data_IF_825906412888
#
_entry.id   IF_825906412888
#
_cell.length_a   1.000
_cell.length_b   1.000
_cell.length_c   1.000
_cell.angle_alpha   90.00
_cell.angle_beta   90.00
_cell.angle_gamma   90.00
#
_symmetry.space_group_name_H-M   'P 1'
#
loop_
_entity.id
_entity.type
_entity.pdbx_description
1 polymer ?
#
# COMPACT_ATOMS: atom_id res chain seq x y z
N UNK A 1 -45.97 1.69 -4.60
CA UNK A 1 -45.12 0.97 -5.06
C UNK A 1 -43.63 2.34 -4.47
N UNK A 2 -43.46 1.95 -3.55
CA UNK A 2 -42.12 2.69 -3.27
C UNK A 2 -40.55 3.38 -4.28
N UNK A 3 -40.81 4.71 -4.84
CA UNK A 3 -40.19 5.13 -5.79
C UNK A 3 -38.64 5.10 -5.08
N UNK A 4 -38.14 3.71 -6.10
CA UNK A 4 -36.86 3.83 -6.05
C UNK A 4 -35.92 4.98 -5.98
N UNK A 5 -34.99 5.69 -5.11
CA UNK A 5 -34.77 6.84 -5.45
C UNK A 5 -32.88 6.60 -6.04
N UNK A 6 -32.31 7.31 -6.69
CA UNK A 6 -30.85 6.79 -7.47
C UNK A 6 -30.44 8.17 -7.03
N UNK A 7 -28.93 7.83 -6.27
CA UNK A 7 -27.75 8.82 -5.74
C UNK A 7 -27.59 9.59 -7.29
N UNK A 8 -27.80 10.75 -7.16
CA UNK A 8 -27.41 11.85 -8.30
C UNK A 8 -26.13 11.90 -8.62
N UNK A 9 -25.02 11.02 -7.76
CA UNK A 9 -23.57 11.66 -8.25
C UNK A 9 -22.93 10.04 -8.74
N UNK A 10 -23.47 8.78 -8.65
CA UNK A 10 -22.82 7.85 -8.84
C UNK A 10 -24.18 6.49 -9.42
N UNK A 11 -25.35 7.20 -9.75
CA UNK A 11 -26.42 6.55 -10.68
C UNK A 11 -27.20 5.33 -9.48
N UNK A 12 -26.41 4.80 -8.36
CA UNK A 12 -26.75 3.64 -7.85
C UNK A 12 -28.14 3.83 -7.04
N UNK A 13 -28.65 2.47 -6.59
CA UNK A 13 -30.04 2.36 -5.92
C UNK A 13 -30.09 3.02 -4.62
N UNK A 14 -30.53 3.91 -4.01
CA UNK A 14 -29.95 4.44 -2.64
C UNK A 14 -31.26 3.45 -1.68
N UNK A 15 -30.38 3.23 -0.63
CA UNK A 15 -30.57 2.37 0.48
C UNK A 15 -30.55 2.76 1.81
N UNK A 16 -30.83 2.79 3.21
CA UNK A 16 -31.06 3.05 4.53
C UNK A 16 -30.72 2.61 5.04
N UNK A 17 -30.39 0.99 5.02
CA UNK A 17 -30.59 0.43 5.77
C UNK A 17 -28.65 -0.42 6.62
N UNK A 18 -28.12 -0.45 5.58
CA UNK A 18 -26.88 -0.77 5.62
C UNK A 18 -26.23 -0.27 5.47
N UNK A 19 -25.20 0.43 6.36
CA UNK A 19 -24.03 1.57 6.30
C UNK A 19 -22.87 1.03 5.70
N UNK A 20 -22.93 -0.13 5.29
CA UNK A 20 -21.56 -0.47 5.01
C UNK A 20 -21.95 -0.81 3.08
N UNK A 21 -23.06 -0.99 3.24
CA UNK A 21 -23.42 -1.60 1.59
C UNK A 21 -22.97 -0.28 0.71
N UNK A 22 -23.25 -0.92 -0.95
CA UNK A 22 -23.16 0.21 -1.48
C UNK A 22 -24.65 1.04 -1.71
N UNK A 23 -24.60 2.35 -2.09
CA UNK A 23 -25.94 3.11 -2.47
C UNK A 23 -26.19 3.86 -0.79
N UNK A 24 -25.86 3.56 0.76
CA UNK A 24 -26.35 3.60 1.53
C UNK A 24 -26.64 5.47 1.41
N UNK A 25 -27.41 6.17 1.82
CA UNK A 25 -27.55 7.10 2.54
C UNK A 25 -27.89 6.74 3.99
N UNK A 26 -27.90 7.99 4.62
CA UNK A 26 -29.01 8.33 5.90
C UNK A 26 -30.18 8.26 5.68
N UNK A 27 -31.34 8.09 6.28
CA UNK A 27 -32.21 8.74 5.81
C UNK A 27 -33.33 9.94 6.03
N UNK A 28 -31.84 11.18 6.76
CA UNK A 28 -32.60 12.86 6.96
C UNK A 28 -31.89 12.81 5.35
N UNK A 29 -31.08 12.40 4.67
CA UNK A 29 -30.52 12.55 3.01
C UNK A 29 -31.38 12.51 2.15
N UNK A 30 -32.76 11.64 2.36
CA UNK A 30 -33.86 11.67 1.43
C UNK A 30 -34.67 12.54 1.30
N UNK A 31 -34.49 13.43 1.85
CA UNK A 31 -35.14 14.77 2.23
C UNK A 31 -34.83 15.70 1.78
N UNK A 32 -33.64 15.61 0.62
CA UNK A 32 -33.07 16.70 -0.04
C UNK A 32 -33.03 16.46 -1.44
N UNK A 33 -33.55 17.92 -2.27
CA UNK A 33 -33.70 18.02 -3.80
C UNK A 33 -32.67 16.84 -4.47
N UNK A 34 -31.27 17.01 -4.22
CA UNK A 34 -30.44 16.33 -4.70
C UNK A 34 -29.81 15.01 -3.30
N UNK A 35 -30.15 14.17 -3.95
CA UNK A 35 -30.33 12.89 -2.31
C UNK A 35 -28.66 12.62 -3.12
N UNK A 36 -27.28 12.42 -2.35
CA UNK A 36 -26.64 11.19 -2.78
C UNK A 36 -26.17 10.63 -1.86
N UNK A 37 -25.95 8.88 -2.19
CA UNK A 37 -25.22 8.08 -1.19
C UNK A 37 -23.88 8.87 -0.48
N UNK A 38 -23.82 8.18 0.54
CA UNK A 38 -22.50 8.20 1.67
C UNK A 38 -20.82 8.42 0.77
N UNK A 39 -21.04 7.55 -0.27
CA UNK A 39 -19.84 7.64 -1.10
C UNK A 39 -19.67 8.81 -1.81
N UNK A 40 -20.84 9.33 -2.59
CA UNK A 40 -20.55 10.54 -3.58
C UNK A 40 -20.62 11.82 -2.68
N UNK A 41 -21.41 11.82 -1.08
CA UNK A 41 -21.05 12.69 -0.21
C UNK A 41 -19.65 12.85 -0.09
N UNK A 42 -18.94 11.50 0.63
CA UNK A 42 -17.51 11.75 0.92
C UNK A 42 -16.24 12.35 -0.21
N UNK A 43 -16.84 11.84 -1.54
CA UNK A 43 -16.57 11.93 -2.73
C UNK A 43 -16.20 13.66 -2.73
N UNK A 44 -17.57 14.23 -2.25
CA UNK A 44 -17.84 15.52 -2.72
C UNK A 44 -17.46 16.53 -1.72
N UNK A 45 -17.39 15.98 -0.47
CA UNK A 45 -17.04 16.98 0.56
C UNK A 45 -15.26 16.96 1.25
N UNK A 46 -15.02 15.57 0.89
CA UNK A 46 -13.74 15.18 2.20
C UNK A 46 -12.86 14.66 0.60
N UNK A 47 -13.02 14.91 -0.71
CA UNK A 47 -12.17 13.90 -1.72
C UNK A 47 -11.74 12.73 -1.06
N UNK A 48 -12.85 11.66 -0.36
CA UNK A 48 -12.78 10.80 -0.31
C UNK A 48 -13.35 9.70 -1.28
N UNK A 49 -13.26 9.06 -1.59
CA UNK A 49 -13.98 7.63 -1.97
C UNK A 49 -13.89 6.58 -1.17
N UNK A 50 -14.91 6.33 0.05
CA UNK A 50 -14.91 4.84 0.21
C UNK A 50 -14.55 3.68 -0.61
N UNK A 51 -13.57 2.74 0.01
CA UNK A 51 -13.40 1.92 -0.75
C UNK A 51 -14.57 1.01 -0.93
N UNK A 52 -14.94 0.43 -1.67
CA UNK A 52 -16.25 -0.56 -1.95
C UNK A 52 -15.16 -1.85 -1.76
N UNK A 53 -15.61 -2.49 -0.53
CA UNK A 53 -15.21 -3.91 -0.52
C UNK A 53 -15.35 -5.32 -2.10
N UNK A 54 -14.86 -4.81 -2.76
CA UNK A 54 -14.56 -5.78 -3.82
C UNK A 54 -14.26 -6.50 -3.57
N UNK A 55 -14.97 -7.91 -4.34
CA UNK A 55 -14.73 -9.21 -3.65
C UNK A 55 -13.77 -9.69 -4.87
N UNK A 56 -12.68 -10.48 -4.60
CA UNK A 56 -11.23 -10.96 -5.32
C UNK A 56 -12.15 -11.57 -6.72
N UNK A 57 -13.54 -12.11 -6.63
CA UNK A 57 -14.16 -12.28 -7.87
C UNK A 57 -14.11 -11.06 -9.08
N UNK A 58 -14.76 -9.97 -8.46
CA UNK A 58 -15.16 -9.04 -9.04
C UNK A 58 -13.76 -8.35 -9.60
N UNK A 59 -13.02 -8.43 -8.76
CA UNK A 59 -11.61 -8.11 -9.13
C UNK A 59 -11.03 -8.75 -10.22
N UNK A 60 -10.87 -9.90 -10.27
CA UNK A 60 -10.29 -10.76 -10.96
C UNK A 60 -10.88 -10.28 -12.40
N UNK A 61 -12.27 -10.81 -12.53
CA UNK A 61 -12.84 -9.79 -13.50
C UNK A 61 -12.86 -8.65 -14.52
N UNK A 62 -12.35 -7.62 -13.51
CA UNK A 62 -11.68 -6.59 -13.77
C UNK A 62 -10.75 -6.68 -14.76
N UNK A 63 -9.05 -7.14 -13.92
CA UNK A 63 -8.54 -7.15 -14.81
C UNK A 63 -8.17 -8.37 -15.86
N UNK A 64 -8.88 -8.95 -15.70
CA UNK A 64 -9.46 -9.54 -17.49
C UNK A 64 -9.68 -8.90 -18.08
N UNK A 65 -10.77 -8.22 -18.51
CA UNK A 65 -11.15 -7.01 -18.64
C UNK A 65 -10.26 -5.62 -19.27
N UNK A 66 -9.19 -5.80 -18.39
CA UNK A 66 -8.06 -5.16 -18.80
C UNK A 66 -7.23 -5.86 -19.64
N UNK A 67 -6.97 -6.94 -19.72
CA UNK A 67 -6.01 -7.81 -19.99
C UNK A 67 -6.85 -8.30 -22.05
N UNK A 68 -8.32 -8.14 -21.39
CA UNK A 68 -8.32 -7.99 -23.24
C UNK A 68 -8.66 -7.00 -24.11
N UNK A 69 -7.93 -5.44 -23.66
CA UNK A 69 -7.31 -4.76 -24.31
C UNK A 69 -6.01 -4.55 -24.61
N UNK A 70 -5.08 -3.66 -25.69
CA UNK A 70 -4.60 -3.39 -25.94
C UNK A 70 -3.77 -1.88 -25.02
N UNK A 71 -3.51 -2.09 -23.84
CA UNK A 71 -2.92 -0.89 -23.41
C UNK A 71 -2.00 -1.20 -22.28
N UNK A 72 -1.67 -0.10 -22.01
CA UNK A 72 -0.35 0.26 -20.88
C UNK A 72 -1.41 0.23 -19.36
N UNK A 73 -0.71 -1.00 -18.73
CA UNK A 73 -0.83 -0.67 -17.08
C UNK A 73 0.70 -0.49 -16.02
N UNK A 74 -0.20 0.91 -15.72
CA UNK A 74 0.75 1.52 -14.38
C UNK A 74 0.36 0.36 -13.44
N UNK A 75 1.04 -0.47 -12.64
CA UNK A 75 0.81 -0.87 -11.53
C UNK A 75 1.55 -0.41 -10.38
N UNK A 76 0.87 0.49 -9.12
CA UNK A 76 1.43 1.31 -8.13
C UNK A 76 1.63 0.57 -7.30
N UNK A 77 2.25 0.93 -6.08
CA UNK A 77 2.77 -0.03 -5.08
C UNK A 77 3.34 1.21 -4.01
N UNK A 78 3.21 0.56 -2.64
CA UNK A 78 3.49 1.53 -1.93
C UNK A 78 5.33 0.17 -1.36
N UNK A 79 6.27 1.12 -1.33
CA UNK A 79 7.87 1.04 -1.24
C UNK A 79 8.40 0.23 0.28
N UNK A 80 7.35 0.43 1.10
CA UNK A 80 7.13 0.01 2.50
C UNK A 80 6.40 -1.20 2.70
N UNK A 81 4.82 -1.40 2.12
CA UNK A 81 4.21 -2.61 2.16
C UNK A 81 4.55 -3.31 0.52
N UNK A 82 5.64 -3.03 -0.01
CA UNK A 82 5.79 -4.03 -1.37
C UNK A 82 4.74 -5.32 -1.49
N UNK A 83 4.62 -6.16 -0.72
CA UNK A 83 4.21 -7.51 -0.26
C UNK A 83 2.92 -6.86 -0.09
N UNK A 84 1.99 -6.37 0.77
CA UNK A 84 0.88 -6.37 1.22
C UNK A 84 0.33 -5.51 -0.22
N UNK A 85 0.98 -4.32 -0.75
CA UNK A 85 0.67 -3.59 -1.74
C UNK A 85 0.54 -4.82 -3.13
N UNK A 86 1.12 -5.62 -3.53
CA UNK A 86 1.25 -6.78 -4.63
C UNK A 86 -0.40 -6.80 -4.63
N UNK A 87 -0.55 -6.83 -5.95
CA UNK A 87 -1.57 -7.55 -6.60
C UNK A 87 -1.10 -8.75 -6.95
N UNK A 88 -1.99 -10.10 -6.58
CA UNK A 88 -1.87 -11.08 -6.50
C UNK A 88 -2.20 -11.82 -7.75
N UNK A 89 -1.34 -12.58 -8.44
CA UNK A 89 -1.85 -12.90 -10.24
C UNK A 89 -2.20 -11.98 -11.22
N UNK A 90 -1.99 -10.78 -11.22
CA UNK A 90 -1.87 -9.22 -11.95
C UNK A 90 -0.96 -9.87 -13.54
N UNK A 91 0.01 -10.56 -13.48
CA UNK A 91 0.97 -10.85 -14.33
C UNK A 91 -0.29 -11.64 -15.52
N UNK A 92 -0.87 -12.54 -14.97
CA UNK A 92 -1.54 -13.52 -15.39
C UNK A 92 -2.99 -13.08 -16.07
N UNK A 93 -3.77 -12.23 -15.35
CA UNK A 93 -4.95 -11.20 -15.73
C UNK A 93 -4.54 -9.93 -16.79
N UNK A 94 -3.74 -8.79 -16.60
CA UNK A 94 -3.52 -8.33 -17.89
C UNK A 94 -2.96 -8.69 -19.12
N UNK A 95 -3.15 -9.99 -19.35
CA UNK A 95 -2.99 -10.48 -20.86
C UNK A 95 -1.28 -10.16 -21.08
N UNK A 96 -1.08 -9.78 -22.76
CA UNK A 96 -0.09 -9.39 -23.52
C UNK A 96 0.47 -7.76 -22.39
N UNK A 97 -0.30 -7.42 -21.90
CA UNK A 97 -0.34 -5.43 -22.01
C UNK A 97 1.18 -5.38 -21.01
N UNK A 98 1.93 -4.65 -21.89
CA UNK A 98 3.00 -3.37 -21.06
C UNK A 98 3.01 -3.46 -19.82
N UNK A 99 3.57 -3.76 -18.71
CA UNK A 99 3.51 -3.03 -17.13
C UNK A 99 4.66 -2.43 -17.16
N UNK A 100 4.19 -0.72 -16.55
CA UNK A 100 5.50 -0.54 -15.57
C UNK A 100 4.87 -0.11 -14.08
N UNK A 101 6.40 -0.20 -13.03
CA UNK A 101 6.12 -1.35 -11.98
C UNK A 101 6.24 0.39 -11.01
N UNK A 102 5.51 1.03 -10.48
CA UNK A 102 5.84 2.45 -9.58
C UNK A 102 5.81 2.31 -8.39
N UNK A 103 6.90 2.45 -7.60
CA UNK A 103 6.81 2.84 -6.07
C UNK A 103 6.50 4.06 -5.41
N UNK A 104 5.44 3.98 -4.83
CA UNK A 104 5.03 5.33 -4.33
C UNK A 104 5.81 5.72 -2.99
N UNK A 105 5.71 6.68 -2.40
CA UNK A 105 6.05 7.34 -1.30
C UNK A 105 7.46 7.24 -1.11
N UNK A 106 8.16 7.83 -1.53
CA UNK A 106 10.14 7.82 -2.01
C UNK A 106 10.06 8.61 -0.74
N UNK A 107 9.35 9.63 -0.55
CA UNK A 107 9.73 11.36 0.00
C UNK A 107 10.19 10.87 1.87
N UNK A 108 9.26 9.53 2.08
CA UNK A 108 9.96 9.15 3.61
C UNK A 108 11.15 8.62 3.61
N UNK A 109 11.51 7.82 2.83
CA UNK A 109 13.14 7.42 2.67
C UNK A 109 14.38 7.98 3.23
N UNK A 110 14.96 7.53 3.66
CA UNK A 110 16.00 7.93 4.47
C UNK A 110 16.84 8.33 3.48
N UNK A 111 17.18 9.79 3.84
CA UNK A 111 18.45 10.17 3.00
C UNK A 111 19.64 9.57 2.28
N UNK A 112 20.02 8.76 3.00
CA UNK A 112 21.07 7.53 3.17
C UNK A 112 20.36 6.17 2.27
N UNK A 113 19.22 6.15 1.63
CA UNK A 113 19.08 5.08 0.57
C UNK A 113 19.68 5.30 -0.76
N UNK A 114 20.12 4.19 -0.75
CA UNK A 114 20.38 3.87 -2.38
C UNK A 114 19.18 3.31 -3.33
N UNK A 115 18.49 4.38 -4.22
CA UNK A 115 17.57 4.28 -5.04
C UNK A 115 17.68 3.28 -5.84
N UNK A 116 18.91 2.99 -6.63
CA UNK A 116 19.02 1.72 -7.61
C UNK A 116 18.98 0.99 -6.96
N UNK A 117 19.86 0.75 -5.69
CA UNK A 117 19.52 -0.66 -4.91
C UNK A 117 17.87 -1.25 -4.95
N UNK A 118 17.31 -0.22 -4.18
CA UNK A 118 15.47 -0.54 -4.04
C UNK A 118 14.84 -0.81 -5.59
N UNK A 119 15.62 0.09 -6.76
CA UNK A 119 14.91 -0.31 -7.87
C UNK A 119 15.33 -2.19 -8.29
N UNK A 120 16.63 -2.35 -7.98
CA UNK A 120 16.92 -3.69 -8.15
C UNK A 120 16.28 -4.82 -7.66
N UNK A 121 16.11 -4.31 -6.43
CA UNK A 121 15.64 -5.23 -4.91
C UNK A 121 13.69 -5.22 -5.63
N UNK A 122 13.45 -4.03 -6.16
CA UNK A 122 12.03 -4.13 -6.55
C UNK A 122 11.64 -5.23 -8.09
N UNK A 123 12.41 -4.97 -9.16
CA UNK A 123 12.87 -5.63 -9.90
C UNK A 123 13.09 -7.06 -9.87
N UNK A 124 13.56 -7.71 -8.94
CA UNK A 124 13.60 -8.98 -8.59
C UNK A 124 12.54 -9.33 -7.71
N UNK A 125 11.85 -8.86 -7.27
CA UNK A 125 10.60 -9.44 -5.97
C UNK A 125 9.88 -9.13 -7.06
N UNK A 126 9.41 -8.53 -7.69
CA UNK A 126 8.71 -8.34 -9.60
C UNK A 126 8.39 -9.54 -9.56
N UNK A 127 9.73 -9.88 -10.49
CA UNK A 127 10.50 -11.40 -10.94
C UNK A 127 9.80 -12.52 -10.16
N UNK A 128 10.37 -12.56 -9.16
CA UNK A 128 9.58 -13.85 -8.36
C UNK A 128 8.52 -13.88 -7.99
N UNK A 129 7.76 -12.67 -8.39
CA UNK A 129 6.10 -13.17 -8.36
C UNK A 129 5.49 -12.90 -9.74
N UNK A 130 6.17 -13.27 -10.72
CA UNK A 130 5.88 -13.48 -11.76
C UNK A 130 5.46 -12.43 -12.77
N UNK A 131 6.43 -10.96 -12.27
CA UNK A 131 5.86 -9.87 -13.48
C UNK A 131 7.02 -9.15 -13.73
N UNK A 132 7.23 -9.12 -15.31
CA UNK A 132 8.65 -8.23 -15.84
C UNK A 132 8.30 -7.41 -16.13
N UNK A 133 8.19 -6.32 -15.39
CA UNK A 133 7.71 -4.59 -15.74
C UNK A 133 9.02 -4.50 -17.04
N UNK A 134 8.27 -3.55 -18.10
CA UNK A 134 9.22 -2.85 -18.54
C UNK A 134 9.98 -1.61 -17.99
N UNK A 135 9.33 -1.38 -16.65
CA UNK A 135 10.29 -0.24 -16.44
C UNK A 135 10.28 -0.15 -14.61
N UNK A 136 10.98 0.47 -13.98
CA UNK A 136 10.54 1.00 -12.48
C UNK A 136 11.35 2.08 -12.33
N UNK A 137 9.99 2.55 -11.81
CA UNK A 137 9.33 4.20 -10.90
C UNK A 137 9.86 4.18 -9.75
N UNK A 138 10.63 5.61 -9.10
CA UNK A 138 9.74 5.93 -7.79
C UNK A 138 9.57 6.95 -7.67
N UNK A 139 8.36 7.27 -7.04
CA UNK A 139 7.65 8.69 -6.99
C UNK A 139 7.35 9.21 -5.31
N UNK A 140 6.88 10.13 -5.26
CA UNK A 140 5.96 10.63 -3.64
C UNK A 140 4.72 11.30 -4.74
N UNK A 141 3.95 11.03 -4.96
CA UNK A 141 2.19 11.20 -5.30
C UNK A 141 2.42 12.37 -4.65
N UNK A 142 2.40 12.36 -3.22
CA UNK A 142 2.08 13.55 -2.24
C UNK A 142 2.93 14.78 -2.24
N UNK A 143 4.55 14.28 -2.33
CA UNK A 143 5.37 15.72 -2.62
C UNK A 143 5.72 15.95 -4.44
N UNK A 144 4.72 15.69 -5.36
CA UNK A 144 5.61 15.03 -6.78
C UNK A 144 6.79 14.86 -6.99
N UNK A 145 7.53 14.34 -6.11
CA UNK A 145 8.41 13.90 -6.49
C UNK A 145 8.66 12.43 -7.27
N UNK A 146 8.79 12.52 -8.42
CA UNK A 146 9.53 11.53 -9.47
C UNK A 146 7.87 11.65 -10.54
N UNK A 147 6.81 12.17 -10.01
CA UNK A 147 5.96 12.26 -10.74
C UNK A 147 5.87 12.55 -12.48
N UNK A 148 6.90 13.45 -12.22
CA UNK A 148 7.02 14.32 -14.02
C UNK A 148 7.41 13.13 -14.95
N UNK A 149 8.82 12.43 -14.57
CA UNK A 149 9.42 11.48 -15.03
C UNK A 149 8.76 10.42 -15.30
N UNK A 150 7.74 9.96 -14.42
CA UNK A 150 6.45 8.82 -14.59
C UNK A 150 5.52 9.36 -15.53
N UNK A 151 5.14 10.82 -15.58
CA UNK A 151 4.52 10.77 -16.87
C UNK A 151 5.15 10.95 -17.96
N UNK A 152 5.88 11.66 -18.13
CA UNK A 152 7.04 11.33 -19.46
C UNK A 152 7.07 9.77 -19.40
N UNK A 153 7.13 9.12 -19.23
CA UNK A 153 7.42 7.63 -19.18
C UNK A 153 6.25 6.63 -19.46
N UNK A 154 5.02 7.47 -18.93
CA UNK A 154 3.99 6.66 -19.56
C UNK A 154 3.46 7.06 -21.04
N UNK A 155 3.77 8.12 -20.92
CA UNK A 155 3.33 9.18 -22.75
C UNK A 155 4.03 8.05 -23.43
N UNK A 156 5.59 7.68 -23.59
CA UNK A 156 6.47 7.06 -24.03
C UNK A 156 6.14 5.51 -24.14
N UNK A 157 6.02 5.16 -22.96
CA UNK A 157 5.68 3.60 -23.21
C UNK A 157 4.59 3.26 -23.42
N UNK A 158 2.91 4.06 -23.41
CA UNK A 158 1.88 3.98 -24.08
C UNK A 158 1.60 3.81 -25.48
N UNK A 159 3.00 4.75 -26.07
CA UNK A 159 2.44 4.12 -27.64
C UNK A 159 1.45 4.49 -27.89
N UNK A 160 0.60 5.69 -27.95
CA UNK A 160 -0.93 5.30 -28.26
C UNK A 160 -1.98 4.82 -27.87
N UNK A 161 -1.74 3.94 -26.79
CA UNK A 161 -2.79 3.33 -26.47
C UNK A 161 -3.26 3.91 -25.04
N UNK A 162 -4.27 3.15 -24.27
CA UNK A 162 -5.16 3.90 -23.07
C UNK A 162 -4.09 3.24 -21.91
N UNK A 163 -4.39 3.84 -20.87
CA UNK A 163 -3.10 3.36 -19.74
C UNK A 163 -4.12 2.91 -18.73
N UNK A 164 -4.15 1.66 -17.98
CA UNK A 164 -4.87 1.59 -16.74
C UNK A 164 -3.90 2.04 -15.48
N UNK A 165 -4.19 2.19 -14.57
CA UNK A 165 -3.60 2.55 -13.17
C UNK A 165 -4.14 1.68 -12.36
N UNK A 166 -3.58 0.93 -12.04
CA UNK A 166 -3.95 -0.36 -10.94
C UNK A 166 -3.07 -0.14 -9.69
N UNK A 167 -3.70 -0.32 -8.74
CA UNK A 167 -2.74 -0.65 -7.30
C UNK A 167 -3.89 -0.94 -6.15
N UNK A 168 -3.18 -2.37 -4.90
CA UNK A 168 -4.26 -1.75 -3.71
C UNK A 168 -4.51 -0.70 -3.15
N UNK A 169 -5.12 -1.04 -1.91
CA UNK A 169 -5.99 0.30 -1.47
C UNK A 169 -4.81 1.08 -0.71
N UNK A 170 -4.86 2.16 -0.52
CA UNK A 170 -3.65 3.15 0.91
C UNK A 170 -2.32 2.93 -0.25
N UNK A 171 -2.40 2.68 -1.25
CA UNK A 171 -0.86 2.80 -2.06
C UNK A 171 -0.59 4.11 -2.56
N UNK A 172 -1.84 4.97 -2.60
CA UNK A 172 -1.30 6.18 -3.27
C UNK A 172 -1.76 6.46 -4.45
N UNK A 173 -2.68 5.80 -5.36
CA UNK A 173 -3.06 5.67 -6.61
C UNK A 173 -4.61 7.31 -6.76
N UNK A 174 -5.02 6.99 -5.54
CA UNK A 174 -6.06 8.39 -5.92
C UNK A 174 -5.17 9.63 -5.67
N UNK A 175 -3.97 9.64 -4.91
CA UNK A 175 -3.09 10.97 -5.02
C UNK A 175 -2.80 11.24 -6.28
N UNK A 176 -2.07 9.99 -6.64
CA UNK A 176 -0.69 10.00 -7.96
C UNK A 176 -2.06 10.72 -8.94
N UNK A 177 -3.19 10.21 -9.28
CA UNK A 177 -4.24 10.69 -10.55
C UNK A 177 -4.82 12.21 -10.37
N UNK A 178 -5.03 12.52 -8.62
CA UNK A 178 -5.47 13.95 -8.52
C UNK A 178 -4.00 14.71 -9.12
N UNK A 179 -2.51 14.53 -8.78
CA UNK A 179 -1.86 15.46 -9.42
C UNK A 179 -1.71 15.03 -10.76
N UNK A 180 -1.56 14.03 -11.49
CA UNK A 180 -2.01 14.50 -12.75
C UNK A 180 -2.73 15.14 -13.28
N UNK A 181 -3.89 15.24 -12.93
CA UNK A 181 -5.42 16.31 -13.09
C UNK A 181 -4.90 17.40 -13.00
N UNK A 182 -4.06 17.89 -12.16
CA UNK A 182 -3.58 19.34 -11.64
C UNK A 182 -2.52 19.86 -12.91
N UNK A 183 -1.73 18.67 -13.11
CA UNK A 183 -0.67 18.93 -13.52
C UNK A 183 -1.08 18.97 -15.58
N UNK A 184 -2.11 18.48 -15.90
CA UNK A 184 -2.70 18.51 -17.15
C UNK A 184 -3.71 20.03 -17.49
N UNK A 185 -3.34 20.94 -16.47
CA UNK A 185 -4.18 22.08 -16.74
C UNK A 185 -5.77 21.70 -16.81
N UNK A 186 -5.92 22.36 -15.51
CA UNK A 186 -7.93 21.91 -15.10
C UNK A 186 -8.70 22.80 -15.70
N UNK A 187 -8.30 23.08 -17.20
CA UNK A 187 -9.29 23.76 -17.76
C UNK A 187 -10.70 22.69 -17.42
N UNK A 188 -11.94 23.71 -17.52
CA UNK A 188 -13.60 22.73 -17.92
C UNK A 188 -13.86 21.92 -18.60
N UNK A 189 -12.27 21.48 -19.43
CA UNK A 189 -12.64 20.56 -20.93
C UNK A 189 -12.04 19.05 -20.00
N UNK A 190 -11.31 18.82 -19.35
CA UNK A 190 -11.46 17.60 -18.58
C UNK A 190 -12.67 17.43 -17.18
N UNK A 191 -14.02 17.60 -17.78
CA UNK A 191 -14.83 16.94 -16.93
C UNK A 191 -14.18 15.69 -16.87
N UNK A 192 -13.87 15.30 -15.74
CA UNK A 192 -13.65 13.57 -15.13
C UNK A 192 -15.06 12.94 -15.27
N UNK A 193 -15.02 11.90 -16.58
CA UNK A 193 -16.25 11.44 -16.84
C UNK A 193 -15.98 10.08 -15.85
N UNK A 194 -17.27 9.74 -15.25
CA UNK A 194 -17.14 8.32 -14.56
C UNK A 194 -18.37 7.17 -15.37
N UNK A 195 -17.17 6.64 -15.94
CA UNK A 195 -17.70 5.48 -16.72
C UNK A 195 -18.34 4.02 -15.80
N UNK A 196 -19.20 3.77 -16.21
CA UNK A 196 -19.44 2.47 -15.87
C UNK A 196 -19.24 1.11 -16.65
N UNK A 197 -18.05 0.60 -16.40
CA UNK A 197 -17.72 -0.72 -17.40
C UNK A 197 -19.06 -1.46 -17.90
N UNK A 198 -19.41 -2.08 -18.74
CA UNK A 198 -20.21 -2.87 -19.06
C UNK A 198 -20.48 -4.24 -18.20
N UNK A 199 -21.46 -3.95 -17.33
CA UNK A 199 -21.68 -5.54 -16.36
C UNK A 199 -21.05 -5.20 -14.84
N UNK A 200 -20.47 -4.13 -14.36
CA UNK A 200 -20.09 -3.83 -13.29
C UNK A 200 -20.76 -2.29 -12.63
N UNK A 201 -20.72 -2.64 -11.22
CA UNK A 201 -21.25 -1.09 -10.45
C UNK A 201 -20.15 -0.75 -10.26
N UNK A 202 -18.85 -0.20 -10.59
CA UNK A 202 -17.92 0.22 -10.47
C UNK A 202 -17.57 1.25 -11.49
N UNK A 203 -16.85 2.67 -10.63
CA UNK A 203 -16.94 3.35 -11.44
C UNK A 203 -15.51 3.50 -11.89
N UNK A 204 -15.12 3.33 -13.01
CA UNK A 204 -13.61 4.30 -13.30
C UNK A 204 -13.88 5.75 -13.04
N UNK A 205 -12.70 6.50 -13.21
CA UNK A 205 -12.12 7.59 -13.59
C UNK A 205 -11.36 7.77 -15.07
N UNK A 206 -11.97 8.42 -15.93
CA UNK A 206 -11.41 8.81 -17.51
C UNK A 206 -10.71 9.72 -17.30
N UNK A 207 -9.45 9.55 -17.92
CA UNK A 207 -8.94 10.98 -17.85
C UNK A 207 -8.86 11.09 -19.02
N UNK A 208 -9.45 11.94 -20.35
CA UNK A 208 -8.86 12.06 -21.52
C UNK A 208 -7.50 12.22 -21.60
N UNK A 209 -6.80 11.50 -22.49
CA UNK A 209 -5.45 12.39 -23.42
C UNK A 209 -5.59 12.83 -24.82
N UNK A 210 -5.00 14.01 -25.13
CA UNK A 210 -5.13 14.84 -26.36
C UNK A 210 -4.90 14.29 -27.48
N UNK A 211 -4.69 13.02 -27.41
CA UNK A 211 -4.67 12.01 -28.45
C UNK A 211 -5.92 11.04 -28.46
N UNK A 212 -6.77 11.19 -27.96
CA UNK A 212 -8.08 11.06 -27.59
C UNK A 212 -8.18 9.30 -26.64
N UNK A 213 -6.82 9.01 -26.33
CA UNK A 213 -6.95 8.01 -25.61
C UNK A 213 -7.29 8.47 -24.25
N UNK A 214 -7.63 7.13 -23.69
CA UNK A 214 -7.68 7.94 -22.13
C UNK A 214 -7.02 6.89 -20.55
N UNK A 215 -6.78 7.75 -19.70
CA UNK A 215 -6.20 7.06 -18.61
C UNK A 215 -7.00 6.83 -17.77
N UNK A 216 -7.31 5.87 -16.87
CA UNK A 216 -8.11 5.03 -16.11
C UNK A 216 -7.52 4.67 -15.01
N UNK A 217 -8.18 5.55 -13.94
CA UNK A 217 -8.15 4.86 -12.59
C UNK A 217 -9.10 3.55 -12.26
N UNK A 218 -8.74 2.64 -12.32
CA UNK A 218 -8.87 1.45 -11.56
C UNK A 218 -9.65 1.87 -10.12
N UNK A 219 -10.68 1.01 -9.66
CA UNK A 219 -10.81 0.83 -7.93
C UNK A 219 -9.50 -0.13 -7.47
N UNK A 220 -8.95 0.45 -6.05
CA UNK A 220 -8.09 0.06 -5.50
C UNK A 220 -8.30 -1.40 -5.33
N UNK A 221 -7.69 -2.38 -4.56
CA UNK A 221 -7.67 -3.63 -4.20
C UNK A 221 -6.97 -3.92 -2.68
N UNK A 222 -8.94 -4.39 -2.06
CA UNK A 222 -8.12 -4.78 -0.67
C UNK A 222 -7.15 -5.57 -0.47
N UNK A 223 -6.23 -5.77 -0.12
CA UNK A 223 -5.27 -7.08 0.52
C UNK A 223 -5.25 -7.34 1.67
N UNK A 224 -5.91 -8.39 2.29
CA UNK A 224 -6.20 -8.77 3.41
C UNK A 224 -5.43 -9.18 4.25
N UNK A 225 -3.99 -9.18 3.19
CA UNK A 225 -2.58 -9.78 4.26
C UNK A 225 -1.84 -8.48 4.73
N UNK A 226 -1.78 -7.42 3.96
CA UNK A 226 -1.76 -6.10 4.76
C UNK A 226 -1.61 -5.51 5.80
N UNK A 227 -0.45 -5.08 6.63
CA UNK A 227 -0.39 -4.89 8.25
C UNK A 227 -2.00 -3.91 8.31
N UNK A 228 -1.99 -3.39 7.22
CA UNK A 228 -3.35 -2.03 7.44
C UNK A 228 -4.57 -2.92 7.81
N UNK A 229 -4.69 -4.27 7.68
CA UNK A 229 -6.06 -4.86 8.09
C UNK A 229 -6.26 -5.44 9.77
N UNK A 230 -4.75 -4.92 10.40
CA UNK A 230 -4.85 -5.18 11.73
C UNK A 230 -5.01 -4.32 12.37
N UNK A 231 -4.81 -2.89 12.30
CA UNK A 231 -4.60 -1.79 13.11
C UNK A 231 -6.15 -1.07 12.35
N UNK A 232 -6.40 0.13 13.31
CA UNK A 232 -7.57 1.00 13.32
C UNK A 232 -6.60 2.16 12.55
N UNK A 233 -7.61 2.84 12.50
CA UNK A 233 -7.44 4.12 11.24
C UNK A 233 -6.41 5.36 11.91
N UNK A 234 -6.70 5.65 12.77
CA UNK A 234 -5.79 6.25 14.05
C UNK A 234 -4.18 5.27 14.27
N UNK A 235 -4.30 3.65 14.29
CA UNK A 235 -3.21 3.77 14.67
C UNK A 235 -2.28 2.95 13.08
N UNK A 236 -3.45 3.03 12.16
CA UNK A 236 -2.46 2.93 10.90
C UNK A 236 -1.55 4.75 10.48
N UNK A 237 -1.77 5.31 10.97
CA UNK A 237 -1.20 6.17 11.04
C UNK A 237 0.06 6.97 11.97
N UNK A 238 0.05 6.14 13.04
CA UNK A 238 1.04 5.50 13.38
C UNK A 238 2.06 4.79 12.68
N UNK A 239 1.60 3.98 11.98
CA UNK A 239 2.86 2.69 11.64
C UNK A 239 2.98 3.15 10.08
N UNK A 240 2.70 4.11 9.77
CA UNK A 240 2.57 4.89 7.84
C UNK A 240 3.43 6.38 8.56
N UNK A 241 4.67 5.98 7.52
CA UNK A 241 5.58 7.19 8.11
C UNK A 241 5.19 8.52 7.05
N UNK A 242 4.89 9.18 7.76
CA UNK A 242 4.57 11.08 7.29
C UNK A 242 5.95 11.71 6.77
N UNK A 243 7.18 11.64 7.38
CA UNK A 243 8.14 12.52 7.13
C UNK A 243 9.34 11.51 6.90
N UNK A 244 10.60 11.94 6.29
CA UNK A 244 11.67 10.41 6.16
C UNK A 244 11.73 10.68 7.74
N UNK A 245 12.06 8.74 7.34
CA UNK A 245 12.56 7.89 8.33
C UNK A 245 13.99 8.40 9.24
N UNK A 246 13.89 8.48 10.60
CA UNK A 246 15.17 8.58 11.29
C UNK A 246 15.49 6.90 11.28
N UNK A 247 16.81 6.56 10.91
CA UNK A 247 17.28 5.80 11.68
C UNK A 247 17.37 5.75 13.17
N UNK A 248 17.12 4.53 13.57
CA UNK A 248 16.88 4.21 15.12
C UNK A 248 18.10 3.17 15.63
N UNK A 249 19.14 3.56 15.97
CA UNK A 249 20.44 2.90 16.29
C UNK A 249 20.14 2.00 17.38
N UNK A 250 20.17 1.03 17.40
CA UNK A 250 20.45 0.15 19.05
C UNK A 250 21.69 -1.21 18.84
N UNK A 251 22.28 -1.03 19.91
CA UNK A 251 23.48 -1.89 20.27
C UNK A 251 22.92 -3.18 20.85
N UNK A 252 22.46 -4.07 20.33
CA UNK A 252 22.28 -5.41 21.20
C UNK A 252 23.54 -6.48 21.15
N UNK A 253 23.35 -6.86 22.62
CA UNK A 253 24.19 -8.02 23.04
C UNK A 253 23.04 -9.09 22.02
N UNK A 254 23.75 -10.45 22.37
CA UNK A 254 23.13 -11.95 22.10
C UNK A 254 21.86 -12.36 23.22
N UNK A 255 20.49 -12.50 22.56
CA UNK A 255 19.32 -13.22 23.40
C UNK A 255 18.84 -11.78 24.21
N UNK A 256 18.75 -10.52 22.64
CA UNK A 256 18.24 -9.33 23.29
C UNK A 256 16.86 -9.20 22.52
N UNK A 257 15.66 -8.86 22.56
CA UNK A 257 14.67 -8.43 21.90
C UNK A 257 14.47 -6.74 21.51
N UNK A 258 13.80 -6.36 20.47
CA UNK A 258 13.45 -5.39 19.85
C UNK A 258 12.10 -5.58 19.30
N UNK A 259 10.91 -4.79 20.27
CA UNK A 259 9.58 -4.78 19.84
C UNK A 259 9.39 -3.89 18.93
N UNK A 260 8.23 -3.05 17.85
CA UNK A 260 7.90 -2.35 17.36
C UNK A 260 6.38 -2.25 17.08
N UNK A 261 6.00 -1.65 18.38
CA UNK A 261 5.13 -1.50 19.34
C UNK A 261 4.49 -3.05 19.52
N UNK A 262 3.51 -3.36 19.71
CA UNK A 262 3.12 -4.70 19.70
C UNK A 262 3.02 -5.72 18.26
N UNK A 263 2.80 -4.93 16.99
CA UNK A 263 2.77 -5.44 16.02
C UNK A 263 3.87 -6.01 15.16
N UNK A 264 5.14 -6.27 15.46
CA UNK A 264 5.96 -7.04 15.54
C UNK A 264 7.45 -7.09 16.53
N UNK A 265 7.94 -8.24 16.30
CA UNK A 265 9.17 -8.12 16.85
C UNK A 265 10.10 -8.86 16.38
N UNK A 266 11.29 -8.60 16.68
CA UNK A 266 12.71 -8.93 16.12
C UNK A 266 13.75 -9.45 17.32
N UNK A 267 13.71 -10.64 17.79
CA UNK A 267 14.65 -11.61 18.63
C UNK A 267 16.19 -11.57 17.88
N UNK A 268 17.22 -11.40 18.68
CA UNK A 268 18.66 -11.36 17.93
C UNK A 268 19.60 -12.13 19.05
N UNK A 269 19.65 -13.46 18.01
CA UNK A 269 19.94 -14.86 18.68
C UNK A 269 21.65 -14.48 19.16
N UNK A 270 22.24 -14.26 18.15
CA UNK A 270 23.94 -14.16 17.91
C UNK A 270 24.15 -14.40 16.65
N UNK A 271 25.69 -14.58 16.59
CA UNK A 271 26.78 -14.48 17.51
C UNK A 271 26.87 -12.73 17.87
N UNK A 272 27.88 -12.51 19.05
CA UNK A 272 28.34 -11.48 19.19
C UNK A 272 27.63 -10.22 19.43
N UNK A 273 27.73 -8.81 19.95
CA UNK A 273 27.63 -7.80 19.84
C UNK A 273 27.56 -7.20 18.67
N UNK A 274 26.06 -6.78 17.99
CA UNK A 274 26.04 -6.02 16.73
C UNK A 274 24.98 -4.82 16.48
N UNK A 275 24.97 -3.93 15.74
CA UNK A 275 24.49 -2.49 15.60
C UNK A 275 23.50 -3.15 14.65
N UNK A 276 22.01 -2.34 15.20
CA UNK A 276 20.54 -3.15 15.02
C UNK A 276 20.22 -1.79 14.15
N UNK A 277 20.11 -1.17 13.13
CA UNK A 277 19.18 0.02 13.04
C UNK A 277 17.95 -0.04 11.99
N UNK A 278 16.72 0.53 13.55
CA UNK A 278 15.66 0.37 12.99
C UNK A 278 15.44 2.08 11.84
N UNK A 279 14.59 1.01 10.53
CA UNK A 279 13.82 2.24 9.87
C UNK A 279 12.39 1.99 9.74
N UNK A 280 11.41 2.57 10.97
CA UNK A 280 10.21 2.09 10.90
C UNK A 280 9.50 3.13 10.87
N UNK A 281 8.23 4.20 11.00
CA UNK A 281 7.97 5.40 11.37
C UNK A 281 8.46 5.93 12.62
N UNK A 282 8.69 7.46 12.37
CA UNK A 282 9.32 7.67 13.59
C UNK A 282 8.14 8.04 14.99
N UNK A 283 6.81 7.67 14.41
CA UNK A 283 5.91 7.81 15.43
C UNK A 283 5.34 6.03 16.35
N UNK A 284 6.12 5.20 15.66
CA UNK A 284 5.97 3.54 16.09
C UNK A 284 7.70 3.99 17.52
N UNK A 285 6.56 3.16 18.47
CA UNK A 285 7.40 3.08 19.68
C UNK A 285 8.05 1.69 19.49
N UNK A 286 9.91 1.68 19.82
CA UNK A 286 10.24 0.86 19.58
C UNK A 286 10.67 0.59 21.20
N UNK A 287 10.58 -0.59 21.82
CA UNK A 287 10.68 -1.65 23.06
C UNK A 287 11.79 -2.47 22.86
N UNK A 288 13.03 -2.51 24.15
CA UNK A 288 13.63 -3.53 24.14
C UNK A 288 13.78 -3.93 25.35
N UNK A 289 13.92 -5.39 25.13
CA UNK A 289 13.96 -6.46 26.95
C UNK A 289 14.97 -7.37 26.32
N UNK A 290 15.58 -7.72 27.58
CA UNK A 290 15.83 -9.47 27.25
C UNK A 290 14.66 -10.70 26.05
N UNK A 291 15.44 -11.24 25.53
CA UNK A 291 15.09 -12.48 24.72
C UNK A 291 13.90 -13.30 25.72
N UNK A 292 14.34 -13.55 27.39
CA UNK A 292 14.20 -14.26 28.63
C UNK A 292 12.59 -13.72 28.68
N UNK A 293 12.63 -12.32 28.91
CA UNK A 293 11.29 -11.81 29.54
C UNK A 293 10.51 -11.49 28.19
N UNK A 294 10.84 -11.85 26.83
CA UNK A 294 9.93 -11.33 25.79
C UNK A 294 8.86 -11.67 25.73
N UNK A 295 8.48 -13.02 26.27
CA UNK A 295 7.21 -13.77 26.10
C UNK A 295 6.25 -12.73 26.83
N UNK A 296 6.34 -13.23 28.00
CA UNK A 296 5.75 -12.44 29.31
C UNK A 296 5.19 -11.25 29.16
N UNK A 297 6.44 -10.32 28.86
CA UNK A 297 6.16 -9.02 28.74
C UNK A 297 4.75 -8.47 27.24
N UNK A 298 5.07 -9.45 26.38
CA UNK A 298 4.23 -9.27 25.45
C UNK A 298 2.70 -9.65 25.34
N UNK A 299 2.51 -10.68 26.30
CA UNK A 299 1.18 -11.17 26.97
C UNK A 299 0.73 -9.99 28.11
N UNK A 300 1.11 -9.36 28.60
CA UNK A 300 1.39 -8.68 29.52
C UNK A 300 0.62 -7.17 29.36
N UNK A 301 1.70 -7.11 28.03
CA UNK A 301 1.63 -5.50 28.24
C UNK A 301 1.30 -4.77 26.49
N UNK A 302 1.02 -5.95 25.52
CA UNK A 302 0.63 -5.85 24.15
C UNK A 302 -1.08 -4.94 24.49
N UNK A 303 -1.08 -3.96 24.35
CA UNK A 303 -2.54 -2.80 24.09
C UNK A 303 -2.39 -1.89 24.76
N UNK A 304 -1.16 -2.01 26.33
CA UNK A 304 -0.89 -0.86 26.69
C UNK A 304 0.38 -0.42 26.38
N UNK A 305 1.40 -0.92 27.00
CA UNK A 305 3.14 -0.36 26.42
C UNK A 305 3.50 -0.74 25.24
N UNK A 306 2.86 -1.87 24.92
CA UNK A 306 3.26 -2.89 23.07
C UNK A 306 1.99 -1.97 22.70
N UNK A 307 2.22 -0.68 21.65
CA UNK A 307 0.99 -0.16 21.11
C UNK A 307 1.59 0.18 19.69
N UNK A 308 0.99 0.84 18.48
CA UNK A 308 -0.53 -0.19 18.16
C UNK A 308 0.34 -1.63 18.17
N UNK A 309 -1.06 -2.93 18.18
CA UNK A 309 -2.10 -2.65 18.38
C UNK A 309 -2.57 -2.31 19.85
N UNK A 310 -3.92 -1.48 19.98
CA UNK A 310 -4.29 -0.84 21.41
C UNK A 310 -5.93 -2.40 21.59
N UNK A 311 -5.46 -3.26 21.01
CA UNK A 311 -7.21 -4.40 20.91
C UNK A 311 -6.46 -5.66 20.19
N UNK A 312 -5.55 -6.15 21.34
CA UNK A 312 -4.84 -7.70 20.90
C UNK A 312 -5.92 -8.42 20.91
N UNK A 313 -7.04 -8.36 20.43
CA UNK A 313 -7.86 -9.60 20.75
C UNK A 313 -8.45 -10.00 19.27
N UNK A 314 -7.99 -9.05 18.21
CA UNK A 314 -8.39 -9.32 16.80
C UNK A 314 -7.09 -9.16 16.33
N UNK A 315 -5.91 -9.24 16.69
CA UNK A 315 -4.87 -9.13 16.06
C UNK A 315 -4.15 -10.62 15.55
N UNK A 316 -4.67 -11.15 16.63
CA UNK A 316 -4.04 -12.77 16.67
C UNK A 316 -2.63 -13.08 16.80
N UNK A 317 -1.62 -14.24 17.20
CA UNK A 317 -0.70 -14.50 17.49
C UNK A 317 0.56 -13.79 16.82
N UNK A 318 1.27 -13.75 16.83
CA UNK A 318 2.90 -13.57 16.26
C UNK A 318 3.26 -15.07 15.78
N UNK A 319 3.75 -14.89 14.52
CA UNK A 319 4.35 -16.18 14.14
C UNK A 319 5.90 -16.21 13.82
N UNK A 320 6.48 -16.84 14.11
CA UNK A 320 7.65 -16.56 13.76
C UNK A 320 8.73 -16.61 12.68
N UNK A 321 9.45 -16.36 12.25
CA UNK A 321 10.66 -16.49 11.17
C UNK A 321 12.04 -16.24 11.63
N UNK A 322 12.53 -17.34 11.26
CA UNK A 322 14.17 -18.01 11.47
C UNK A 322 15.03 -17.47 10.74
N UNK A 323 16.29 -16.74 10.58
CA UNK A 323 17.01 -16.17 9.55
C UNK A 323 18.34 -16.33 10.03
N UNK A 324 19.33 -16.59 8.95
CA UNK A 324 20.67 -16.61 9.03
C UNK A 324 21.15 -15.49 8.08
N UNK A 325 22.12 -14.59 8.53
CA UNK A 325 22.07 -13.39 7.42
C UNK A 325 23.56 -13.59 7.25
N UNK A 326 23.63 -13.88 5.70
CA UNK A 326 24.78 -13.96 5.40
C UNK A 326 25.98 -13.30 4.75
N UNK A 327 24.91 -11.84 4.63
CA UNK A 327 25.59 -10.79 4.23
C UNK A 327 25.84 -9.74 5.37
N UNK A 328 26.86 -8.80 5.15
CA UNK A 328 27.44 -7.57 5.90
C UNK A 328 26.37 -6.71 6.34
N UNK A 329 25.38 -6.31 5.61
CA UNK A 329 24.81 -5.31 5.93
C UNK A 329 23.26 -6.50 5.18
N UNK A 330 21.94 -6.61 6.14
CA UNK A 330 20.70 -7.11 5.65
C UNK A 330 19.52 -6.88 5.87
N UNK A 331 18.71 -6.54 5.75
CA UNK A 331 17.78 -5.56 6.14
C UNK A 331 16.53 -6.66 6.34
N UNK A 332 15.99 -7.08 7.78
CA UNK A 332 14.72 -8.05 7.98
C UNK A 332 13.53 -6.56 7.48
N UNK A 333 12.79 -7.16 6.64
CA UNK A 333 11.73 -6.26 6.45
C UNK A 333 10.47 -6.81 6.97
N UNK A 334 10.16 -5.87 7.25
CA UNK A 334 8.23 -6.03 8.06
C UNK A 334 7.46 -5.47 7.18
N UNK A 335 6.70 -6.28 6.45
CA UNK A 335 6.02 -5.51 5.72
C UNK A 335 4.58 -5.03 6.10
N UNK A 336 4.81 -3.56 5.26
CA UNK A 336 3.75 -2.21 6.07
C UNK A 336 4.49 -1.77 7.06
N UNK A 337 5.72 -2.33 7.96
CA UNK A 337 5.84 -1.09 9.10
C UNK A 337 7.70 -0.40 8.60
N UNK A 338 8.31 -1.21 7.62
CA UNK A 338 9.67 -0.77 7.31
C UNK A 338 10.89 -2.07 7.73
N UNK A 339 11.54 -1.84 8.20
CA UNK A 339 12.68 -2.92 8.26
C UNK A 339 13.98 -2.61 8.87
N UNK A 340 14.64 -3.49 9.66
CA UNK A 340 15.60 -3.68 10.63
C UNK A 340 17.01 -3.75 9.85
N UNK A 341 17.81 -2.82 9.95
CA UNK A 341 19.17 -3.27 9.17
C UNK A 341 19.83 -3.74 10.25
N UNK A 342 20.16 -4.90 10.09
CA UNK A 342 21.13 -6.06 10.76
C UNK A 342 22.67 -5.69 10.40
N UNK A 343 23.55 -5.03 11.14
CA UNK A 343 25.25 -5.54 10.64
C UNK A 343 26.15 -6.41 11.31
N UNK A 344 26.87 -6.32 10.14
CA UNK A 344 28.25 -7.52 10.34
C UNK A 344 27.52 -8.86 9.69
N UNK A 345 28.22 -9.57 9.12
CA UNK A 345 27.94 -10.88 8.53
C UNK A 345 27.86 -12.34 10.46
N UNK A 346 27.01 -12.92 9.26
CA UNK A 346 26.86 -14.31 10.32
C UNK A 346 25.48 -14.18 11.31
N UNK A 347 24.69 -13.17 11.47
CA UNK A 347 23.77 -12.84 12.50
C UNK A 347 22.80 -13.87 12.18
N UNK A 348 22.27 -14.42 13.42
CA UNK A 348 21.09 -15.14 13.79
C UNK A 348 19.83 -14.11 13.99
N UNK A 349 18.76 -14.13 13.42
CA UNK A 349 17.89 -13.26 14.59
C UNK A 349 16.61 -14.50 14.01
N UNK A 350 15.26 -14.16 14.96
CA UNK A 350 14.24 -15.00 14.53
C UNK A 350 13.05 -13.29 14.73
N UNK A 351 12.05 -13.49 13.95
CA UNK A 351 11.28 -12.50 13.88
C UNK A 351 10.33 -12.59 13.65
N UNK A 352 9.22 -11.91 14.46
CA UNK A 352 7.80 -12.20 14.84
C UNK A 352 6.92 -11.23 13.94
N UNK A 353 5.63 -11.87 13.44
CA UNK A 353 4.72 -11.07 12.61
C UNK A 353 3.08 -11.64 12.66
N UNK A 354 2.44 -10.85 12.33
CA UNK A 354 0.81 -11.29 12.45
C UNK A 354 1.01 -12.46 11.42
N UNK A 355 -0.02 -13.89 11.45
CA UNK A 355 0.21 -14.55 10.66
C UNK A 355 -0.43 -13.94 9.08
N UNK A 356 0.12 -13.75 8.09
CA UNK A 356 -0.34 -13.39 6.87
C UNK A 356 0.80 -12.03 6.46
N UNK A 357 1.04 -11.78 7.64
CA UNK A 357 2.33 -10.42 7.15
C UNK A 357 3.58 -11.06 6.50
N UNK A 358 3.85 -11.02 5.62
CA UNK A 358 5.25 -11.24 5.54
C UNK A 358 6.46 -10.57 5.79
N UNK A 359 7.08 -11.34 6.52
CA UNK A 359 8.82 -11.20 6.74
C UNK A 359 9.86 -11.55 5.41
N UNK A 360 10.59 -11.14 5.74
CA UNK A 360 11.56 -10.80 4.17
C UNK A 360 13.19 -10.85 4.84
N UNK A 361 14.21 -10.78 4.21
CA UNK A 361 15.34 -10.55 4.48
C UNK A 361 15.98 -10.04 2.68
N UNK A 362 16.64 -9.00 2.85
CA UNK A 362 17.30 -8.62 1.29
C UNK A 362 18.25 -7.96 1.65
N UNK A 363 19.45 -7.77 0.99
CA UNK A 363 20.84 -6.79 1.04
C UNK A 363 20.43 -5.16 1.25
N UNK A 364 20.98 -4.73 2.07
CA UNK A 364 20.69 -3.44 2.29
C UNK A 364 20.60 -2.44 1.69
N UNK A 365 19.56 -1.80 1.59
CA UNK A 365 19.29 -0.43 -0.15
C UNK A 365 19.77 1.22 0.80
N UNK A 366 20.29 0.41 2.13
CA UNK A 366 20.76 2.02 2.82
C UNK A 366 22.81 1.96 2.09
N UNK A 367 23.06 3.31 2.04
CA UNK A 367 24.55 3.70 1.09
C UNK A 367 25.56 2.96 3.12
N UNK A 368 26.15 2.05 2.28
CA UNK A 368 27.11 1.23 3.63
C UNK A 368 27.21 1.93 4.67
#
# INVERSE_FOLDING_TARGET
MAETVFCAGCGIAIQTEDEQAVGYAPASALKRDVVICKRCFRLKHYNEVPDISLTDDDFIQLLQKIGDTEALVVNIVDIFDFNGSWIPGLHRFVGDNDVLLVGNKADVLPKSTNLDKLKNWMHHAAKDLGLRPLDIFLMSAETSLGVDDLAAAIDHYRAGKDVYVVGATNVGKSTFINRLIERLGGDDRFKMTTSQFPGTTLNFIDLPLSDGQSLVDTPGIINHHQMAHYVDYDELKIITPKKEIKPKVYQLNEKQTLFLGGLARLDYIGPDRRSLVCYVSNELYIHRTKMENADALYEEQVGQLLVPPKEAEGFGPLVPHDFALKSENTDVVFSGLGWITVKGRGAQVRAYAPKGVRVTVRPSIIKG
#
